data_IF_376716619907
#
_entry.id   IF_376716619907
#
_cell.length_a   1.000
_cell.length_b   1.000
_cell.length_c   1.000
_cell.angle_alpha   90.00
_cell.angle_beta   90.00
_cell.angle_gamma   90.00
#
_symmetry.space_group_name_H-M   'P 1'
#
loop_
_entity.id
_entity.type
_entity.pdbx_description
1 polymer ?
#
# COMPACT_ATOMS: atom_id res chain seq x y z
N UNK A 1 -21.86 8.11 -9.82
CA UNK A 1 -22.33 6.35 -9.31
C UNK A 1 -21.01 6.31 -10.68
N UNK A 2 -20.10 5.86 -10.17
CA UNK A 2 -19.10 4.43 -11.07
C UNK A 2 -19.79 3.73 -11.78
N UNK A 3 -19.99 3.36 -12.81
CA UNK A 3 -20.53 2.64 -13.84
C UNK A 3 -20.14 0.66 -13.64
N UNK A 4 -18.64 0.87 -13.57
CA UNK A 4 -18.06 0.00 -13.62
C UNK A 4 -18.13 -0.69 -12.19
N UNK A 5 -18.65 -2.40 -12.38
CA UNK A 5 -19.06 -3.55 -10.99
C UNK A 5 -17.66 -3.78 -10.06
N UNK A 6 -18.12 -3.83 -9.32
CA UNK A 6 -17.23 -4.47 -7.65
C UNK A 6 -16.77 -5.52 -7.78
N UNK A 7 -15.49 -5.92 -8.83
CA UNK A 7 -15.14 -7.34 -8.80
C UNK A 7 -13.95 -7.83 -8.04
N UNK A 8 -12.78 -7.08 -7.77
CA UNK A 8 -12.15 -7.40 -6.55
C UNK A 8 -11.84 -5.62 -5.98
N UNK A 9 -11.03 -6.09 -4.51
CA UNK A 9 -11.18 -5.01 -4.01
C UNK A 9 -9.92 -5.57 -2.98
N UNK A 10 -8.73 -4.52 -2.49
CA UNK A 10 -7.91 -4.52 -1.74
C UNK A 10 -8.31 -3.72 -0.54
N UNK A 11 -8.00 -4.17 0.57
CA UNK A 11 -7.93 -3.75 1.94
C UNK A 11 -6.97 -2.63 1.96
N UNK A 12 -7.43 -1.70 2.46
CA UNK A 12 -6.36 -0.01 2.09
C UNK A 12 -6.02 0.68 3.42
N UNK A 13 -7.03 0.19 4.48
CA UNK A 13 -7.23 0.69 5.72
C UNK A 13 -7.73 -0.22 7.05
N UNK A 14 -6.84 -0.45 8.39
CA UNK A 14 -7.68 -0.66 9.23
C UNK A 14 -9.14 -0.06 9.75
N UNK A 15 -9.71 -0.07 10.35
CA UNK A 15 -10.54 0.10 11.25
C UNK A 15 -11.18 -0.09 12.35
N UNK A 16 -10.73 0.74 13.54
CA UNK A 16 -10.41 0.28 14.76
C UNK A 16 -11.21 1.39 15.96
N UNK A 17 -11.98 0.38 16.67
CA UNK A 17 -12.93 0.85 17.89
C UNK A 17 -12.05 1.59 18.69
N UNK A 18 -12.44 3.11 18.61
CA UNK A 18 -12.04 4.22 19.46
C UNK A 18 -11.57 4.02 20.82
N UNK A 19 -13.26 3.14 21.52
CA UNK A 19 -12.73 2.70 23.07
C UNK A 19 -12.03 1.81 23.14
N UNK A 20 -11.82 0.89 22.49
CA UNK A 20 -11.41 -0.47 23.02
C UNK A 20 -10.10 -0.86 22.73
N UNK A 21 -9.93 -0.20 21.09
CA UNK A 21 -8.59 -0.49 20.24
C UNK A 21 -9.01 -1.16 19.53
N UNK A 22 -9.69 -2.64 19.52
CA UNK A 22 -10.14 -3.62 18.71
C UNK A 22 -10.47 -3.52 17.56
N UNK A 23 -9.99 -4.39 16.44
CA UNK A 23 -9.88 -4.49 15.03
C UNK A 23 -11.65 -4.69 15.24
N UNK A 24 -12.44 -3.60 14.29
CA UNK A 24 -13.63 -3.80 13.72
C UNK A 24 -14.10 -3.99 12.39
N UNK A 25 -13.31 -4.07 11.31
CA UNK A 25 -13.32 -3.91 10.18
C UNK A 25 -11.99 -3.64 9.74
N UNK A 26 -12.05 -3.38 8.06
CA UNK A 26 -11.43 -2.62 7.07
C UNK A 26 -12.25 -1.98 5.81
N UNK A 27 -11.35 -0.81 5.33
CA UNK A 27 -11.99 -0.34 4.50
C UNK A 27 -11.40 -0.87 3.12
N UNK A 28 -11.89 -1.28 1.98
CA UNK A 28 -11.97 -1.44 0.92
C UNK A 28 -11.49 -0.46 -0.39
N UNK A 29 -10.56 -0.27 -0.72
CA UNK A 29 -10.67 0.30 -2.31
C UNK A 29 -11.24 -1.00 -3.60
N UNK A 30 -12.46 -0.94 -4.05
CA UNK A 30 -12.39 -1.51 -5.40
C UNK A 30 -11.96 -1.15 -6.76
N UNK A 31 -11.71 -2.12 -8.04
CA UNK A 31 -11.01 -1.64 -8.82
C UNK A 31 -11.63 -0.69 -9.98
N UNK A 32 -13.21 -0.30 -9.25
CA UNK A 32 -13.71 0.76 -9.94
C UNK A 32 -13.48 2.14 -9.07
N UNK A 33 -13.09 2.27 -7.85
CA UNK A 33 -12.39 3.25 -7.27
C UNK A 33 -13.41 3.42 -6.56
N UNK A 34 -14.44 2.89 -5.87
CA UNK A 34 -15.72 2.49 -4.86
C UNK A 34 -14.36 2.24 -3.30
N UNK A 35 -14.95 3.14 -2.34
CA UNK A 35 -14.37 2.52 -0.79
C UNK A 35 -15.58 2.18 -0.26
N UNK A 36 -15.31 1.31 0.42
CA UNK A 36 -16.19 0.41 1.30
C UNK A 36 -16.00 -0.19 2.43
N UNK A 37 -16.35 0.28 3.72
CA UNK A 37 -15.92 -0.03 4.48
C UNK A 37 -16.61 -2.25 4.73
N UNK A 38 -16.28 -2.50 5.46
CA UNK A 38 -16.21 -4.12 5.49
C UNK A 38 -16.01 -4.61 7.25
N UNK A 39 -17.67 -4.79 8.20
CA UNK A 39 -17.54 -4.70 9.11
C UNK A 39 -17.68 -6.34 9.50
N UNK A 40 -16.43 -6.58 10.52
CA UNK A 40 -16.63 -8.01 11.02
C UNK A 40 -17.22 -8.63 11.53
N UNK A 41 -18.42 -7.57 12.35
CA UNK A 41 -19.69 -7.70 12.78
C UNK A 41 -20.64 -6.55 12.83
N UNK A 42 -21.18 -6.01 13.74
CA UNK A 42 -22.37 -4.64 13.41
C UNK A 42 -21.42 -3.36 13.26
N UNK A 43 -21.69 -2.78 12.17
CA UNK A 43 -21.34 -1.43 11.98
C UNK A 43 -21.11 -0.66 13.03
N UNK A 44 -20.00 -0.07 13.35
CA UNK A 44 -19.69 0.98 14.93
C UNK A 44 -19.76 2.10 14.04
N UNK A 45 -20.54 3.30 14.71
CA UNK A 45 -20.02 4.71 14.58
C UNK A 45 -18.72 5.36 15.10
N UNK A 46 -18.21 4.73 16.27
CA UNK A 46 -17.32 5.39 17.07
C UNK A 46 -15.81 4.33 17.01
N UNK A 47 -15.75 4.54 15.53
CA UNK A 47 -13.90 3.84 15.09
C UNK A 47 -13.06 4.81 14.51
N UNK A 48 -11.76 4.63 14.40
CA UNK A 48 -10.92 5.73 13.45
C UNK A 48 -10.48 4.28 12.24
N UNK A 49 -10.03 4.95 11.53
CA UNK A 49 -9.34 4.24 10.28
C UNK A 49 -7.79 4.39 10.53
N UNK A 50 -7.00 3.68 10.53
CA UNK A 50 -5.38 3.29 10.31
C UNK A 50 -4.97 3.07 9.13
N UNK A 51 -3.78 3.22 8.36
CA UNK A 51 -3.56 2.76 7.18
C UNK A 51 -2.75 1.34 7.29
N UNK A 52 -3.23 0.35 6.49
CA UNK A 52 -2.51 -0.67 6.63
C UNK A 52 -0.83 -0.99 5.95
N UNK A 53 -0.12 -0.81 7.89
CA UNK A 53 1.36 -0.92 6.83
C UNK A 53 1.58 -1.70 5.53
N UNK A 54 1.51 -1.26 4.53
CA UNK A 54 2.23 -1.83 3.18
C UNK A 54 3.33 -2.06 3.70
N UNK A 55 3.08 -3.81 3.77
CA UNK A 55 4.45 -4.46 3.42
C UNK A 55 4.87 -3.62 2.12
N UNK A 56 6.12 -3.49 2.16
CA UNK A 56 6.83 -2.68 0.80
C UNK A 56 6.31 -3.70 0.15
N UNK A 57 5.72 -4.18 -0.79
CA UNK A 57 5.66 -4.67 -2.22
C UNK A 57 7.01 -3.94 -2.61
N UNK A 58 8.11 -4.58 -2.31
CA UNK A 58 9.39 -3.56 -2.79
C UNK A 58 9.36 -3.53 -4.67
N UNK A 59 8.88 -3.15 -5.42
CA UNK A 59 9.06 -2.77 -6.52
C UNK A 59 10.56 -2.72 -7.06
N UNK A 60 11.10 -3.86 -7.49
CA UNK A 60 12.33 -3.98 -8.14
C UNK A 60 13.20 -2.88 -8.20
N UNK A 61 12.44 -1.66 -8.64
CA UNK A 61 13.14 -0.61 -9.57
C UNK A 61 14.52 0.58 -8.71
N UNK A 62 14.18 0.10 -7.61
CA UNK A 62 15.90 0.90 -7.24
C UNK A 62 16.97 0.53 -7.28
N UNK A 63 17.33 -0.56 -8.45
CA UNK A 63 18.02 -1.20 -8.67
C UNK A 63 18.92 -1.05 -10.06
N UNK A 64 19.10 0.46 -10.58
CA UNK A 64 19.36 0.65 -11.77
C UNK A 64 20.22 2.39 -11.84
N UNK A 65 20.39 2.83 -10.32
CA UNK A 65 21.18 3.63 -10.30
C UNK A 65 22.32 3.73 -9.72
N UNK A 66 22.82 2.88 -9.66
CA UNK A 66 24.16 2.50 -9.79
C UNK A 66 25.14 2.62 -10.84
N UNK A 67 24.79 3.37 -11.71
CA UNK A 67 25.95 3.79 -12.96
C UNK A 67 25.90 4.82 -12.29
N UNK A 68 26.53 5.42 -11.58
CA UNK A 68 27.52 6.24 -10.98
C UNK A 68 29.10 6.28 -11.35
N UNK A 69 29.62 6.12 -12.51
CA UNK A 69 31.10 5.48 -12.42
C UNK A 69 31.52 7.27 -12.24
N UNK A 70 32.81 6.28 -11.46
CA UNK A 70 33.66 7.76 -10.68
C UNK A 70 34.64 6.54 -9.88
N UNK A 71 35.51 6.34 -10.54
CA UNK A 71 36.48 7.20 -11.09
C UNK A 71 37.96 6.27 -10.93
N UNK A 72 38.26 6.48 -12.24
CA UNK A 72 39.71 5.96 -12.42
C UNK A 72 39.96 5.54 -13.79
N UNK A 73 40.99 6.55 -14.31
CA UNK A 73 41.66 6.12 -15.96
C UNK A 73 43.31 6.08 -15.64
N UNK A 74 43.30 4.98 -15.03
CA UNK A 74 44.87 4.49 -14.73
C UNK A 74 45.14 3.24 -15.33
N UNK A 75 46.00 2.94 -15.85
CA UNK A 75 46.51 2.21 -16.83
C UNK A 75 46.26 0.92 -17.49
N UNK A 76 45.86 1.39 -19.18
CA UNK A 76 47.03 0.54 -19.88
C UNK A 76 47.48 1.04 -21.28
N UNK A 77 48.19 1.44 -21.13
CA UNK A 77 49.22 1.28 -22.27
C UNK A 77 50.81 0.82 -22.20
N UNK A 78 50.64 -0.29 -22.61
CA UNK A 78 51.90 -1.30 -22.98
C UNK A 78 51.87 -2.19 -23.92
N UNK A 79 51.75 -1.48 -25.47
CA UNK A 79 52.29 -1.98 -26.23
C UNK A 79 53.63 -1.12 -26.96
#
# INVERSE_FOLDING_TARGET
MTLKPRLTGEPIMRILCKKTDSLVGYLYQWNNGDLQPAWLKDAMADVRYEPIDQITTESPLDLQDSARKSHDPSHLQNV
#
